data_IF_822561817883
#
_entry.id   IF_822561817883
#
_cell.length_a   1.000
_cell.length_b   1.000
_cell.length_c   1.000
_cell.angle_alpha   90.00
_cell.angle_beta   90.00
_cell.angle_gamma   90.00
#
_symmetry.space_group_name_H-M   'P 1'
#
loop_
_entity.id
_entity.type
_entity.pdbx_description
1 polymer ?
#
# COMPACT_ATOMS: atom_id res chain seq x y z
N UNK A 1 -22.87 1.94 -2.61
CA UNK A 1 -21.77 1.14 -3.30
C UNK A 1 -21.79 -0.07 -3.01
N UNK A 2 -22.02 -0.97 -4.08
CA UNK A 2 -21.63 -2.86 -3.33
C UNK A 2 -20.77 -3.22 -3.22
N UNK A 3 -20.28 -4.35 -1.77
CA UNK A 3 -19.19 -4.51 -1.67
C UNK A 3 -18.84 -5.78 -2.80
N UNK A 4 -19.82 -6.01 -3.36
CA UNK A 4 -19.65 -7.78 -4.36
C UNK A 4 -19.52 -7.50 -5.92
N UNK A 5 -19.63 -5.95 -6.20
CA UNK A 5 -19.42 -5.71 -7.19
C UNK A 5 -18.41 -4.96 -7.83
N UNK A 6 -16.97 -5.24 -6.52
CA UNK A 6 -15.41 -4.17 -7.11
C UNK A 6 -14.58 -5.41 -7.76
N UNK A 7 -14.00 -4.64 -8.71
CA UNK A 7 -12.54 -5.52 -9.34
C UNK A 7 -11.75 -6.13 -8.64
N UNK A 8 -11.30 -6.92 -8.58
CA UNK A 8 -9.94 -7.75 -7.78
C UNK A 8 -9.21 -8.07 -8.57
N UNK A 9 -7.94 -8.51 -7.86
CA UNK A 9 -6.38 -8.89 -8.73
C UNK A 9 -6.69 -9.99 -9.31
N UNK A 10 -7.29 -10.89 -9.38
CA UNK A 10 -7.88 -12.37 -10.05
C UNK A 10 -8.78 -11.84 -11.11
N UNK A 11 -8.99 -10.35 -11.62
CA UNK A 11 -9.44 -10.10 -12.70
C UNK A 11 -8.54 -9.01 -13.52
N UNK A 12 -7.55 -8.66 -13.01
CA UNK A 12 -6.78 -7.69 -13.33
C UNK A 12 -5.62 -8.16 -14.09
N UNK A 13 -5.95 -7.79 -15.41
CA UNK A 13 -4.26 -7.94 -16.55
C UNK A 13 -3.08 -6.92 -16.24
N UNK A 14 -1.81 -8.00 -15.53
CA UNK A 14 -0.94 -7.51 -14.81
C UNK A 14 0.42 -7.96 -15.83
N UNK A 15 0.34 -8.45 -16.80
CA UNK A 15 1.16 -8.99 -17.71
C UNK A 15 1.88 -7.75 -18.49
N UNK A 16 3.31 -7.54 -18.17
CA UNK A 16 3.86 -6.77 -18.28
C UNK A 16 3.52 -5.03 -17.79
N UNK A 17 3.10 -5.09 -16.80
CA UNK A 17 2.82 -3.84 -16.44
C UNK A 17 3.43 -3.62 -14.67
N UNK A 18 3.45 -1.97 -14.47
CA UNK A 18 4.02 -1.84 -13.49
C UNK A 18 2.45 -2.14 -12.22
N UNK A 19 2.84 -2.82 -11.22
CA UNK A 19 1.79 -2.59 -9.83
C UNK A 19 2.27 -1.88 -9.37
N UNK A 20 1.50 -1.03 -8.51
CA UNK A 20 1.53 0.11 -7.64
C UNK A 20 0.60 -0.56 -6.22
N UNK A 21 0.92 -0.69 -5.81
CA UNK A 21 0.03 -1.85 -4.67
C UNK A 21 0.39 -1.16 -3.30
N UNK A 22 -1.04 -0.97 -2.88
CA UNK A 22 -1.31 -0.36 -1.21
C UNK A 22 -1.46 -1.84 -0.26
N UNK A 23 -0.45 -1.78 0.66
CA UNK A 23 -0.39 -2.72 1.62
C UNK A 23 -0.27 -2.80 2.93
N UNK A 24 -0.67 -3.28 4.23
CA UNK A 24 -0.57 -3.34 5.32
C UNK A 24 0.83 -3.59 5.98
N UNK A 25 1.53 -2.89 5.74
CA UNK A 25 2.78 -3.43 7.15
C UNK A 25 2.88 -2.40 8.46
N UNK A 26 1.79 -2.24 8.83
CA UNK A 26 2.08 -1.55 10.27
C UNK A 26 1.91 -2.98 11.22
N UNK A 27 3.15 -2.94 11.18
CA UNK A 27 3.64 -4.32 11.93
C UNK A 27 3.94 -3.80 13.56
N UNK A 28 4.07 -5.05 14.82
CA UNK A 28 4.01 -4.38 15.71
C UNK A 28 5.57 -4.39 15.73
N UNK A 29 6.76 -3.76 16.50
CA UNK A 29 8.00 -3.47 16.19
C UNK A 29 8.29 -3.19 18.30
N UNK A 30 9.69 -3.63 18.45
CA UNK A 30 10.35 -3.66 19.78
C UNK A 30 11.68 -3.10 19.01
N UNK A 31 12.77 -1.99 19.58
CA UNK A 31 13.53 -1.67 19.22
C UNK A 31 13.85 -2.17 17.56
N UNK A 32 13.24 -1.45 16.80
CA UNK A 32 13.77 -1.71 15.69
C UNK A 32 13.59 -3.16 14.68
N UNK A 33 13.12 -4.09 15.62
CA UNK A 33 12.82 -5.44 15.45
C UNK A 33 11.20 -5.50 15.23
N UNK A 34 10.87 -6.21 13.92
CA UNK A 34 9.39 -6.82 14.15
C UNK A 34 9.44 -7.97 14.71
N UNK A 35 8.22 -7.78 15.48
CA UNK A 35 7.73 -9.00 16.72
C UNK A 35 6.77 -9.98 16.47
N UNK A 36 6.15 -9.56 15.37
CA UNK A 36 5.00 -10.24 14.33
C UNK A 36 4.95 -9.65 13.01
N UNK A 37 5.04 -10.71 12.24
CA UNK A 37 5.02 -10.85 10.30
C UNK A 37 3.93 -10.90 10.01
N UNK A 38 2.56 -11.59 10.78
CA UNK A 38 1.78 -11.81 10.01
C UNK A 38 1.44 -11.19 8.75
N UNK A 39 1.09 -9.49 9.07
CA UNK A 39 0.93 -8.91 8.06
C UNK A 39 1.53 -8.75 7.03
N UNK A 40 2.99 -8.86 7.20
CA UNK A 40 3.52 -8.89 6.03
C UNK A 40 3.54 -10.22 5.24
N UNK A 41 3.20 -11.55 5.39
CA UNK A 41 2.69 -12.77 5.52
C UNK A 41 1.75 -12.20 4.81
N UNK A 42 0.49 -12.05 5.14
CA UNK A 42 -1.00 -11.67 4.23
C UNK A 42 -0.31 -11.18 3.15
N UNK A 43 0.20 -10.64 2.75
CA UNK A 43 0.24 -9.63 1.66
C UNK A 43 1.05 -10.22 0.40
N UNK A 44 1.79 -11.11 0.80
CA UNK A 44 2.37 -12.33 0.12
C UNK A 44 2.13 -12.79 -1.24
N UNK A 45 0.66 -13.39 -1.11
CA UNK A 45 0.23 -13.90 -1.98
C UNK A 45 -0.37 -13.18 -3.18
N UNK A 46 -1.00 -11.70 -3.04
CA UNK A 46 -1.33 -10.73 -4.07
C UNK A 46 -0.03 -9.93 -4.76
N UNK A 47 1.19 -10.23 -4.00
CA UNK A 47 2.57 -10.02 -4.44
C UNK A 47 3.10 -11.33 -5.69
N UNK A 48 3.06 -12.32 -5.02
CA UNK A 48 3.22 -13.38 -5.70
C UNK A 48 2.39 -13.76 -7.08
N UNK A 49 1.03 -13.11 -7.05
CA UNK A 49 0.31 -13.52 -8.02
C UNK A 49 0.69 -12.28 -8.95
N UNK A 50 1.11 -11.30 -8.97
CA UNK A 50 1.27 -10.27 -9.81
C UNK A 50 2.51 -10.79 -10.77
N UNK A 51 3.55 -11.47 -10.14
CA UNK A 51 5.23 -12.02 -10.26
C UNK A 51 4.94 -12.70 -11.14
N UNK A 52 3.73 -14.03 -10.96
CA UNK A 52 4.08 -15.02 -11.40
C UNK A 52 2.93 -14.72 -12.53
N UNK A 53 1.95 -13.81 -12.80
CA UNK A 53 1.35 -13.43 -14.27
C UNK A 53 2.32 -12.20 -14.94
N UNK A 54 3.50 -12.21 -14.59
CA UNK A 54 4.65 -11.88 -15.58
C UNK A 54 4.05 -10.13 -15.68
N UNK A 55 3.90 -9.22 -14.23
CA UNK A 55 3.64 -8.06 -13.71
C UNK A 55 5.50 -7.65 -14.17
N UNK A 56 5.55 -6.11 -14.55
CA UNK A 56 7.07 -5.70 -14.61
C UNK A 56 7.71 -5.34 -13.49
N UNK A 57 7.05 -5.29 -12.77
CA UNK A 57 7.32 -4.57 -10.77
C UNK A 57 6.01 -4.47 -10.58
N UNK A 58 6.60 -4.52 -9.39
CA UNK A 58 5.51 -4.69 -8.01
C UNK A 58 5.73 -3.76 -7.03
N UNK A 59 5.19 -2.35 -7.13
CA UNK A 59 5.74 -1.35 -5.95
C UNK A 59 4.81 -1.19 -4.83
N UNK A 60 5.07 -1.47 -3.65
CA UNK A 60 4.55 -1.61 -2.69
C UNK A 60 4.99 -0.30 -1.62
N UNK A 61 3.43 -0.07 -1.43
CA UNK A 61 3.60 1.50 -0.47
C UNK A 61 3.00 0.81 0.95
N UNK A 62 3.01 1.46 2.04
CA UNK A 62 2.63 1.18 3.27
C UNK A 62 2.91 2.41 4.37
N UNK A 63 2.05 2.61 5.39
CA UNK A 63 2.44 3.34 6.19
C UNK A 63 3.03 2.29 7.55
N UNK A 64 3.56 2.77 8.40
CA UNK A 64 4.00 2.29 10.49
C UNK A 64 4.23 3.40 11.21
N UNK A 65 2.75 3.12 11.98
CA UNK A 65 2.89 3.51 13.15
C UNK A 65 2.19 5.43 12.92
N UNK A 66 2.67 6.43 13.85
CA UNK A 66 1.88 7.57 13.71
C UNK A 66 3.32 8.69 13.53
N UNK A 67 4.08 8.76 12.36
CA UNK A 67 4.89 9.95 12.48
C UNK A 67 4.01 10.91 12.54
N UNK A 68 2.58 11.55 11.95
CA UNK A 68 2.31 12.48 11.95
C UNK A 68 2.48 13.91 11.15
N UNK A 69 3.02 13.02 9.58
CA UNK A 69 3.40 14.15 8.00
C UNK A 69 4.72 14.51 8.94
N UNK A 70 5.45 13.88 9.85
CA UNK A 70 6.75 14.33 9.69
C UNK A 70 8.05 13.26 9.64
N UNK A 71 8.92 13.24 8.79
CA UNK A 71 9.96 12.05 8.79
C UNK A 71 10.66 11.46 10.33
N UNK A 72 10.28 10.43 10.19
CA UNK A 72 11.21 9.66 11.41
C UNK A 72 11.67 8.48 11.14
N UNK A 73 13.00 8.40 10.61
CA UNK A 73 13.42 7.33 9.71
C UNK A 73 13.98 6.37 11.17
N UNK A 74 14.84 6.87 12.08
CA UNK A 74 15.12 5.69 13.18
C UNK A 74 14.08 5.08 13.88
N UNK A 75 13.16 5.37 13.99
CA UNK A 75 11.76 4.79 14.57
C UNK A 75 10.86 3.95 14.00
N UNK A 76 10.30 4.63 12.67
CA UNK A 76 9.08 4.76 11.53
C UNK A 76 9.30 3.96 10.54
N UNK A 77 10.77 3.88 10.02
CA UNK A 77 11.05 3.62 8.57
C UNK A 77 10.64 2.16 8.78
N UNK A 78 10.18 1.89 6.96
CA UNK A 78 9.68 0.38 6.55
C UNK A 78 10.92 -0.71 6.05
N UNK A 79 12.30 -0.01 6.22
CA UNK A 79 13.41 -0.85 6.39
C UNK A 79 13.98 -1.73 6.60
N UNK A 80 13.03 -2.39 7.94
CA UNK A 80 13.19 -3.41 8.46
C UNK A 80 12.28 -4.72 7.41
N UNK A 81 11.20 -4.04 7.24
CA UNK A 81 9.97 -4.59 6.64
C UNK A 81 10.49 -4.83 5.06
N UNK A 82 11.27 -4.48 4.78
CA UNK A 82 11.89 -4.65 3.07
C UNK A 82 12.86 -6.15 3.48
N UNK A 83 13.53 -5.88 4.54
CA UNK A 83 14.55 -7.09 4.87
C UNK A 83 13.68 -8.59 4.91
N UNK A 84 12.54 -8.26 6.54
CA UNK A 84 11.27 -9.89 6.29
C UNK A 84 10.98 -9.95 4.95
N UNK A 85 10.59 -9.24 4.58
CA UNK A 85 9.63 -9.15 3.03
C UNK A 85 10.38 -10.29 1.86
N UNK A 86 12.50 -9.37 2.05
CA UNK A 86 12.94 -10.31 0.95
C UNK A 86 13.11 -11.97 1.58
N UNK A 87 12.85 -12.38 2.80
CA UNK A 87 13.45 -13.53 3.24
C UNK A 87 11.76 -14.25 2.65
N UNK A 88 10.75 -13.39 2.89
CA UNK A 88 9.21 -14.35 3.15
C UNK A 88 9.44 -14.79 1.15
N UNK A 89 9.59 -13.80 0.49
CA UNK A 89 9.34 -13.87 -0.64
C UNK A 89 10.89 -14.61 -1.64
N UNK A 90 11.81 -15.16 -0.81
CA UNK A 90 13.35 -15.91 -1.48
C UNK A 90 13.52 -14.52 -2.88
N UNK A 91 13.20 -13.44 -2.70
CA UNK A 91 13.84 -12.89 -3.49
C UNK A 91 14.29 -11.45 -2.86
N UNK A 92 14.76 -10.44 -3.85
CA UNK A 92 15.10 -9.41 -3.95
C UNK A 92 14.45 -7.92 -3.37
N UNK A 93 14.51 -7.30 -2.51
CA UNK A 93 13.51 -6.38 -2.30
C UNK A 93 14.41 -4.87 -2.43
N UNK A 94 13.86 -3.97 -3.68
CA UNK A 94 14.30 -2.74 -3.49
C UNK A 94 13.99 -1.76 -2.13
N UNK A 95 14.57 -1.43 -1.54
CA UNK A 95 14.28 -0.39 -0.92
C UNK A 95 14.75 0.99 -1.09
N UNK A 96 13.27 1.57 -1.20
CA UNK A 96 13.73 3.16 -1.39
C UNK A 96 13.30 4.08 -0.35
N UNK A 97 14.18 5.00 0.27
CA UNK A 97 13.95 6.23 1.03
C UNK A 97 13.31 7.64 1.40
N UNK A 98 12.37 7.27 -0.03
CA UNK A 98 11.11 7.83 -0.20
C UNK A 98 10.31 7.19 -0.75
N UNK A 99 8.62 8.11 -0.80
CA UNK A 99 7.86 7.01 -1.66
C UNK A 99 7.46 8.09 -2.94
N UNK A 100 7.53 8.95 -2.68
CA UNK A 100 7.42 10.41 -3.87
C UNK A 100 8.95 11.13 -4.28
N UNK A 101 8.20 12.03 -5.52
CA UNK A 101 9.62 12.69 -6.46
C UNK A 101 10.31 11.73 -7.28
N UNK A 102 11.31 12.86 -7.87
CA UNK A 102 12.03 12.26 -9.29
C UNK A 102 12.60 11.29 -9.06
N UNK A 103 13.29 10.96 -7.98
CA UNK A 103 14.03 9.95 -7.71
C UNK A 103 13.27 8.36 -7.89
N UNK A 104 12.59 8.85 -6.94
CA UNK A 104 11.39 7.28 -6.99
C UNK A 104 11.01 7.08 -8.15
N UNK A 105 10.48 8.06 -8.85
CA UNK A 105 9.90 8.45 -9.92
C UNK A 105 10.32 7.34 -11.07
N UNK A 106 11.65 8.10 -11.17
CA UNK A 106 12.62 7.28 -11.79
C UNK A 106 12.68 6.03 -11.77
N UNK A 107 13.17 5.51 -10.62
CA UNK A 107 13.50 4.13 -10.39
C UNK A 107 12.13 3.36 -10.24
N UNK A 108 10.93 3.70 -10.32
CA UNK A 108 9.56 2.82 -10.80
C UNK A 108 9.57 3.15 -12.53
N UNK A 109 9.66 3.91 -13.05
CA UNK A 109 9.52 4.59 -14.51
C UNK A 109 10.02 3.09 -15.02
N UNK A 110 10.76 2.47 -15.39
CA UNK A 110 10.97 1.14 -16.17
C UNK A 110 11.83 0.01 -15.46
N UNK A 111 12.06 -0.12 -14.72
CA UNK A 111 12.68 -1.57 -13.76
C UNK A 111 12.74 -2.70 -14.46
N UNK A 112 13.22 -3.63 -14.39
CA UNK A 112 13.57 -4.98 -14.97
C UNK A 112 12.61 -5.66 -14.23
N UNK A 113 12.36 -6.62 -14.76
CA UNK A 113 11.06 -7.47 -15.14
C UNK A 113 10.81 -7.98 -13.61
N UNK A 114 9.94 -8.63 -13.13
CA UNK A 114 9.91 -9.00 -11.96
C UNK A 114 10.22 -8.56 -10.63
N UNK A 115 10.39 -6.68 -10.89
CA UNK A 115 11.37 -6.42 -9.59
C UNK A 115 10.02 -6.39 -8.93
N UNK A 116 10.43 -6.24 -7.33
CA UNK A 116 10.09 -5.85 -6.27
C UNK A 116 10.77 -4.54 -5.42
N UNK A 117 9.73 -3.76 -5.12
CA UNK A 117 9.99 -2.35 -4.71
C UNK A 117 9.08 -2.23 -3.32
N UNK A 118 10.10 -1.73 -2.20
CA UNK A 118 9.16 -1.34 -1.39
C UNK A 118 9.78 0.60 -0.81
N UNK A 119 8.66 0.78 -1.13
CA UNK A 119 8.76 2.83 -0.91
C UNK A 119 8.65 3.10 0.54
N UNK A 120 9.34 3.59 1.08
CA UNK A 120 9.49 4.39 2.69
C UNK A 120 7.85 4.93 3.24
N UNK A 121 7.36 4.97 4.41
CA UNK A 121 6.66 5.21 4.96
C UNK A 121 6.09 6.24 4.12
N UNK A 122 4.39 6.05 3.68
CA UNK A 122 3.68 7.51 3.39
C UNK A 122 3.70 8.52 4.33
N UNK A 123 3.28 8.35 5.90
CA UNK A 123 3.01 8.89 6.75
C UNK A 123 4.05 9.48 7.20
N UNK A 124 5.03 9.50 6.90
CA UNK A 124 6.00 10.98 6.08
C UNK A 124 5.99 11.98 5.59
N UNK A 125 4.93 12.10 5.13
CA UNK A 125 4.31 13.02 4.23
C UNK A 125 2.86 13.44 4.64
N UNK A 126 2.67 14.71 5.12
CA UNK A 126 1.47 15.28 5.63
C UNK A 126 0.42 14.90 5.07
N UNK A 127 0.77 14.44 3.31
CA UNK A 127 -0.57 14.96 2.43
C UNK A 127 -0.95 13.30 2.09
N UNK A 128 -0.35 12.54 2.76
CA UNK A 128 -1.13 10.98 3.17
C UNK A 128 -2.58 11.08 3.75
N UNK A 129 -1.60 11.66 5.03
CA UNK A 129 -3.59 11.79 5.84
C UNK A 129 -4.20 13.24 5.70
N UNK A 130 -3.50 14.03 5.24
CA UNK A 130 -3.99 15.26 5.24
C UNK A 130 -4.06 16.25 6.22
N UNK A 131 -3.42 15.85 7.09
CA UNK A 131 -3.01 16.73 8.32
C UNK A 131 -2.14 15.59 9.18
N UNK A 132 -1.07 16.97 10.32
CA UNK A 132 -0.59 16.12 10.82
C UNK A 132 -0.15 16.68 12.11
N UNK A 133 1.06 17.01 12.50
CA UNK A 133 1.98 17.97 13.56
C UNK A 133 3.42 18.30 13.63
N UNK A 134 3.64 19.37 13.70
CA UNK A 134 4.86 19.55 13.29
C UNK A 134 5.99 19.15 14.61
N UNK A 135 7.44 19.55 14.42
CA UNK A 135 8.02 18.77 15.45
C UNK A 135 7.82 19.90 16.83
N UNK A 136 7.24 20.97 16.68
CA UNK A 136 6.77 21.35 17.83
C UNK A 136 5.26 20.79 18.64
N UNK A 137 4.64 20.06 18.06
CA UNK A 137 3.14 19.42 18.44
C UNK A 137 2.31 20.03 17.83
N UNK A 138 2.87 21.31 17.20
CA UNK A 138 1.38 21.87 16.34
C UNK A 138 0.75 21.45 14.96
N UNK A 139 -0.82 21.72 15.27
CA UNK A 139 -1.92 20.67 14.74
C UNK A 139 -1.23 21.54 12.59
N UNK A 140 -0.50 20.85 11.80
CA UNK A 140 -0.46 21.04 10.52
C UNK A 140 -1.40 20.49 9.44
N UNK A 141 -2.27 21.12 8.90
CA UNK A 141 -3.25 20.43 7.08
C UNK A 141 -2.36 20.50 6.34
N UNK A 142 -2.33 19.64 5.20
CA UNK A 142 -1.52 19.41 4.32
C UNK A 142 -2.46 20.44 3.18
N UNK A 143 -1.68 21.35 2.39
CA UNK A 143 -2.17 22.13 1.60
C UNK A 143 -2.72 21.27 -0.12
N UNK A 144 -3.93 21.70 -0.27
CA UNK A 144 -4.78 21.24 -1.75
C UNK A 144 -3.79 20.61 -3.06
N UNK A 145 -2.60 21.71 -3.10
CA UNK A 145 -1.99 21.73 -4.15
C UNK A 145 -0.91 20.52 -4.18
N UNK A 146 -0.18 20.42 -2.68
CA UNK A 146 -0.09 19.77 -2.54
C UNK A 146 -0.06 18.47 -1.94
N UNK A 147 -1.13 17.79 -1.52
CA UNK A 147 -1.69 16.98 -2.04
C UNK A 147 -1.96 16.31 -3.44
N UNK A 148 -2.49 17.01 -4.27
CA UNK A 148 -2.96 16.66 -5.83
C UNK A 148 -1.04 16.25 -6.43
N UNK A 149 -0.34 17.25 -5.61
CA UNK A 149 1.42 16.71 -6.16
C UNK A 149 1.55 15.24 -5.86
N UNK A 150 1.37 15.15 -4.40
CA UNK A 150 1.64 13.81 -4.06
C UNK A 150 0.72 12.75 -4.59
N UNK A 151 -0.61 12.59 -4.52
CA UNK A 151 -1.22 11.63 -5.25
C UNK A 151 -0.47 11.65 -6.42
N UNK A 152 -0.43 12.34 -7.53
CA UNK A 152 0.19 12.40 -8.86
C UNK A 152 1.44 11.52 -8.82
N UNK A 153 2.41 12.20 -8.10
CA UNK A 153 3.79 11.09 -8.20
C UNK A 153 3.27 10.02 -7.53
N UNK A 154 2.43 9.62 -6.81
CA UNK A 154 1.83 7.88 -6.15
C UNK A 154 1.53 7.28 -7.66
N UNK A 155 0.93 8.39 -8.19
CA UNK A 155 -0.14 7.67 -9.60
C UNK A 155 1.29 7.27 -10.73
N UNK A 156 2.02 7.78 -10.66
CA UNK A 156 3.17 7.84 -11.90
C UNK A 156 4.36 6.58 -11.64
N UNK A 157 3.70 5.47 -10.50
CA UNK A 157 4.93 4.58 -9.69
C UNK A 157 4.29 3.29 -10.71
N UNK A 158 3.17 2.98 -11.03
CA UNK A 158 2.39 1.85 -12.32
C UNK A 158 1.52 2.16 -13.01
N UNK A 159 1.01 1.32 -13.65
CA UNK A 159 0.30 1.33 -15.20
C UNK A 159 -1.48 0.89 -13.85
N UNK A 160 -1.47 0.11 -13.56
CA UNK A 160 -2.48 -0.16 -12.32
C UNK A 160 -2.15 -0.43 -10.87
N UNK A 161 -3.45 0.32 -10.52
CA UNK A 161 -3.48 0.30 -8.49
C UNK A 161 -3.89 -0.85 -8.30
N UNK A 162 -3.10 -1.69 -7.01
CA UNK A 162 -4.28 -2.73 -6.38
C UNK A 162 -4.26 -2.04 -4.45
N UNK A 163 -5.31 -2.29 -4.17
CA UNK A 163 -5.39 -2.18 -2.91
C UNK A 163 -5.70 -3.62 -1.68
N UNK A 164 -4.70 -3.75 -0.99
CA UNK A 164 -4.71 -5.05 -0.26
C UNK A 164 -4.48 -4.50 1.06
N UNK A 165 -4.93 -3.29 1.12
CA UNK A 165 -4.89 -2.84 2.81
C UNK A 165 -6.64 -2.33 3.45
N UNK A 166 -7.24 -3.41 3.97
CA UNK A 166 -8.60 -3.30 4.44
C UNK A 166 -8.81 -2.59 5.69
N UNK A 167 -7.57 -2.75 6.34
CA UNK A 167 -7.91 -1.95 7.49
C UNK A 167 -7.48 -0.61 7.43
N UNK A 168 -7.21 -0.44 6.42
CA UNK A 168 -7.26 1.37 6.14
C UNK A 168 -7.93 2.16 5.38
N UNK A 169 -8.98 1.15 4.68
CA UNK A 169 -10.35 1.14 3.37
C UNK A 169 -11.16 2.35 4.11
N UNK A 170 -10.91 2.66 5.34
CA UNK A 170 -12.22 3.35 6.24
C UNK A 170 -11.53 4.79 6.04
N UNK A 171 -10.20 4.77 5.60
CA UNK A 171 -9.75 6.61 5.51
C UNK A 171 -9.71 6.81 4.22
N UNK A 172 -10.25 8.14 4.27
CA UNK A 172 -9.97 9.44 2.91
C UNK A 172 -8.65 9.62 2.49
N UNK A 173 -7.31 8.72 3.03
CA UNK A 173 -6.43 9.18 2.32
C UNK A 173 -5.59 9.39 1.36
N UNK A 174 -4.41 10.03 0.85
CA UNK A 174 -3.92 9.88 -0.38
C UNK A 174 -3.96 8.65 -1.00
N UNK A 175 -3.08 7.94 -0.32
CA UNK A 175 -3.16 6.26 -1.09
C UNK A 175 -3.76 5.46 -1.32
N UNK A 176 -4.97 6.02 -0.55
CA UNK A 176 -6.74 5.30 -0.46
C UNK A 176 -7.72 5.80 -1.57
N UNK A 177 -7.70 7.05 -1.65
CA UNK A 177 -8.45 7.47 -3.08
C UNK A 177 -7.70 8.44 -4.21
N UNK A 178 -6.61 8.42 -3.98
CA UNK A 178 -6.31 9.91 -4.93
C UNK A 178 -5.34 9.13 -5.71
N UNK A 179 -4.64 7.80 -5.98
CA UNK A 179 -4.08 7.03 -6.89
C UNK A 179 -4.90 7.22 -8.16
N UNK A 180 -4.41 7.91 -9.45
CA UNK A 180 -5.28 7.99 -10.47
C UNK A 180 -4.80 7.15 -11.50
N UNK A 181 -5.26 6.21 -11.55
CA UNK A 181 -5.00 5.01 -12.70
C UNK A 181 -6.23 4.09 -13.30
N UNK A 182 -6.49 3.77 -14.53
CA UNK A 182 -7.71 3.16 -15.16
C UNK A 182 -7.84 2.50 -14.53
N UNK A 183 -7.12 1.63 -14.04
CA UNK A 183 -7.78 0.24 -13.16
C UNK A 183 -7.59 -0.18 -11.91
N UNK A 184 -8.20 0.15 -11.13
CA UNK A 184 -7.84 -0.30 -9.45
C UNK A 184 -8.73 -1.23 -8.71
N UNK A 185 -7.81 -2.34 -8.38
CA UNK A 185 -8.38 -3.74 -7.94
C UNK A 185 -7.93 -3.52 -6.38
N UNK A 186 -9.19 -4.93 -5.96
CA UNK A 186 -8.48 -5.28 -4.01
C UNK A 186 -7.45 -6.43 -4.30
N UNK A 187 -6.85 -6.22 -3.73
CA UNK A 187 -6.09 -7.60 -3.28
C UNK A 187 -6.73 -8.57 -3.41
N UNK A 188 -6.02 -9.54 -2.59
CA UNK A 188 -6.53 -10.91 -1.97
C UNK A 188 -6.79 -10.91 -1.25
N UNK A 189 -6.46 -10.14 -0.08
CA UNK A 189 -6.49 -9.82 1.47
C UNK A 189 -8.41 -8.91 1.58
N UNK A 190 -8.23 -8.12 0.33
CA UNK A 190 -9.25 -7.16 0.04
C UNK A 190 -10.54 -7.59 -0.40
N UNK A 191 -10.05 -8.24 -1.36
CA UNK A 191 -11.01 -9.55 -1.78
C UNK A 191 -11.84 -10.57 -0.47
N UNK A 192 -11.35 -10.65 -0.13
CA UNK A 192 -11.38 -12.02 1.22
C UNK A 192 -12.61 -11.25 1.96
N UNK A 193 -11.92 -10.21 2.36
CA UNK A 193 -13.07 -8.83 3.45
C UNK A 193 -14.09 -8.72 2.88
N UNK A 194 -14.14 -7.90 1.30
CA UNK A 194 -14.88 -8.05 1.03
C UNK A 194 -16.31 -8.67 0.91
N UNK A 195 -16.12 -10.18 0.26
CA UNK A 195 -16.19 -10.85 -0.07
C UNK A 195 -17.01 -11.57 1.74
N UNK A 196 -16.22 -11.52 2.75
CA UNK A 196 -17.21 -11.87 4.14
C UNK A 196 -18.42 -10.74 4.54
N UNK A 197 -17.95 -9.68 4.26
CA UNK A 197 -18.66 -8.48 4.36
C UNK A 197 -20.21 -8.37 3.80
N UNK A 198 -19.87 -8.84 2.47
CA UNK A 198 -21.01 -8.87 1.48
C UNK A 198 -21.97 -9.89 1.86
N UNK A 199 -21.48 -10.96 2.23
CA UNK A 199 -22.35 -12.10 3.12
C UNK A 199 -22.44 -11.38 4.02
N UNK A 200 -22.16 -11.67 5.08
CA UNK A 200 -22.82 -10.82 5.98
C UNK A 200 -23.76 -9.67 6.07
N UNK A 201 -23.90 -8.58 5.44
CA UNK A 201 -24.29 -7.45 4.86
C UNK A 201 -25.35 -7.08 3.75
N UNK A 202 -25.12 -7.72 2.68
CA UNK A 202 -25.56 -7.78 1.22
C UNK A 202 -26.68 -8.95 1.27
N UNK A 203 -26.28 -10.16 2.14
CA UNK A 203 -27.43 -11.47 1.28
C UNK A 203 -26.57 -12.45 2.19
N UNK A 204 -26.78 -12.32 3.85
CA UNK A 204 -26.41 -13.30 4.70
C UNK A 204 -27.85 -13.94 5.11
N UNK A 205 -26.69 -15.61 4.85
CA UNK A 205 -27.24 -17.02 5.62
C UNK A 205 -28.37 -16.82 6.45
N UNK A 206 -29.33 -17.53 6.41
CA UNK A 206 -30.66 -17.45 7.49
C UNK A 206 -30.69 -18.71 8.28
N UNK A 207 -30.83 -18.64 9.67
CA UNK A 207 -30.96 -17.12 10.50
C UNK A 207 -29.24 -17.01 10.68
N UNK A 208 -29.41 -15.22 10.48
CA UNK A 208 -28.11 -14.52 11.35
C UNK A 208 -28.05 -13.79 12.47
N UNK A 209 -26.81 -14.51 13.21
CA UNK A 209 -26.78 -14.26 14.40
C UNK A 209 -25.58 -12.69 14.49
N UNK A 210 -25.73 -11.91 15.51
CA UNK A 210 -25.24 -10.94 15.57
C UNK A 210 -24.67 -10.91 16.94
#
# INVERSE_FOLDING_TARGET
MSLSNKLTLDKLDVKGKRVVMRVDFNVPMKNNQITNNQRIKAAVPSIKFCLDNGAKSVVLMSHLGRPDGVPMPDKYSLEPVAVELKSLLGKDVLFLKDCVGPEVEKACANPAAGSVILLENLRFHVEEEGKGKDASGNKVKAEPAKIEAFRASLSKLGDVYVNDAFGTAHRAHSSMVGVNLPQKAGGFLMKKELNYFAKALESPERPFLV
#
